data_IF_040744561791
#
_entry.id   IF_040744561791
#
_cell.length_a   1.000
_cell.length_b   1.000
_cell.length_c   1.000
_cell.angle_alpha   90.00
_cell.angle_beta   90.00
_cell.angle_gamma   90.00
#
_symmetry.space_group_name_H-M   'P 1'
#
loop_
_entity.id
_entity.type
_entity.pdbx_description
1 polymer ?
#
# COMPACT_ATOMS: atom_id res chain seq x y z
N UNK A 1 16.18 14.07 4.25
CA UNK A 1 15.34 12.87 4.63
C UNK A 1 14.39 12.79 3.90
N UNK A 2 14.05 11.22 3.12
CA UNK A 2 12.85 11.01 2.30
C UNK A 2 12.17 10.64 2.71
N UNK A 3 10.27 10.50 2.23
CA UNK A 3 9.40 9.74 3.12
C UNK A 3 9.78 8.23 2.88
N UNK A 4 9.79 7.40 3.69
CA UNK A 4 10.18 5.55 3.56
C UNK A 4 8.44 5.31 3.40
N UNK A 5 8.17 4.03 3.74
CA UNK A 5 7.13 3.33 3.79
C UNK A 5 6.11 3.23 5.02
N UNK A 6 5.12 3.40 5.22
CA UNK A 6 4.34 3.86 6.43
C UNK A 6 3.59 2.46 7.30
N UNK A 7 4.21 1.06 6.88
CA UNK A 7 3.17 0.47 7.28
C UNK A 7 3.57 -0.10 9.04
N UNK A 8 4.82 0.52 9.47
CA UNK A 8 4.68 0.32 11.18
C UNK A 8 3.88 1.28 11.76
N UNK A 9 3.55 2.82 11.36
CA UNK A 9 3.09 3.58 11.64
C UNK A 9 1.35 3.42 11.32
N UNK A 10 0.93 3.12 10.39
CA UNK A 10 -0.31 2.23 10.10
C UNK A 10 -0.81 1.08 10.67
N UNK A 11 -0.09 0.00 11.27
CA UNK A 11 -0.11 -1.23 12.21
C UNK A 11 -0.39 -0.30 13.55
N UNK A 12 0.53 0.79 14.15
CA UNK A 12 0.45 0.89 15.76
C UNK A 12 -0.69 1.90 15.72
N UNK A 13 -1.14 2.71 14.67
CA UNK A 13 -2.86 3.33 14.51
C UNK A 13 -3.70 2.39 14.98
N UNK A 14 -3.72 0.86 14.02
CA UNK A 14 -4.71 -0.12 13.98
C UNK A 14 -5.10 -0.31 15.14
N UNK A 15 -3.41 -0.66 16.12
CA UNK A 15 -3.60 -1.28 17.33
C UNK A 15 -4.12 -0.19 18.69
N UNK A 16 -4.96 1.03 17.90
CA UNK A 16 -4.56 2.23 18.99
C UNK A 16 -3.75 2.83 19.63
N UNK A 17 -2.24 2.89 19.07
CA UNK A 17 -1.69 3.94 19.23
C UNK A 17 -1.73 5.39 18.74
N UNK A 18 -1.39 6.44 19.01
CA UNK A 18 -1.38 7.63 18.46
C UNK A 18 -0.06 7.89 18.11
N UNK A 19 0.21 7.79 16.74
CA UNK A 19 1.49 8.46 16.01
C UNK A 19 1.77 9.79 15.48
N UNK A 20 2.17 10.58 15.37
CA UNK A 20 2.95 11.68 14.98
C UNK A 20 3.69 11.28 13.90
N UNK A 21 3.77 11.46 12.51
CA UNK A 21 4.01 10.90 11.16
C UNK A 21 4.11 12.43 10.12
N UNK A 22 5.01 12.42 9.93
CA UNK A 22 4.82 13.15 8.60
C UNK A 22 5.95 12.99 7.56
N UNK A 23 6.54 13.21 6.19
CA UNK A 23 7.34 12.72 5.63
C UNK A 23 8.68 13.37 6.20
N UNK A 24 9.60 12.00 5.91
CA UNK A 24 10.80 12.22 7.34
C UNK A 24 10.85 12.26 8.48
N UNK A 25 9.40 12.50 9.04
CA UNK A 25 9.68 12.27 10.71
C UNK A 25 8.43 11.35 11.46
N UNK A 26 8.89 10.72 12.29
CA UNK A 26 8.51 9.95 13.09
C UNK A 26 7.75 9.51 14.49
N UNK A 27 7.00 9.95 15.35
CA UNK A 27 7.24 10.01 16.98
C UNK A 27 6.14 8.85 17.67
N UNK A 28 6.68 8.37 18.79
CA UNK A 28 5.18 7.98 19.23
C UNK A 28 5.61 8.33 20.63
N UNK A 29 4.56 8.75 21.72
CA UNK A 29 4.30 8.58 23.11
C UNK A 29 4.63 7.29 23.87
N UNK A 30 5.51 7.04 24.84
CA UNK A 30 6.19 6.22 25.35
C UNK A 30 4.66 5.80 26.59
N UNK A 31 4.28 4.54 26.89
CA UNK A 31 3.50 4.33 28.11
C UNK A 31 1.74 3.79 27.23
N UNK A 32 2.37 4.15 25.93
CA UNK A 32 0.56 3.74 24.94
C UNK A 32 0.45 2.00 25.62
N UNK A 33 -0.48 1.53 25.29
CA UNK A 33 -0.66 0.09 24.89
C UNK A 33 -1.46 -0.39 23.98
N UNK A 34 -1.31 -1.02 23.59
CA UNK A 34 -1.56 -1.78 22.40
C UNK A 34 -2.57 -2.52 23.04
N UNK A 35 -3.82 -2.21 21.96
CA UNK A 35 -5.08 -3.11 21.37
C UNK A 35 -4.97 -4.29 20.53
N UNK A 36 -5.43 -5.24 21.12
CA UNK A 36 -5.84 -6.46 20.15
C UNK A 36 -6.68 -5.78 19.01
N UNK A 37 -7.16 -6.14 17.71
CA UNK A 37 -8.32 -5.98 17.20
C UNK A 37 -7.97 -6.98 15.67
N UNK A 38 -8.80 -7.40 15.01
CA UNK A 38 -9.19 -7.74 13.65
C UNK A 38 -8.44 -6.95 12.93
N UNK A 39 -7.19 -7.48 11.88
CA UNK A 39 -6.81 -6.69 11.09
C UNK A 39 -6.98 -8.01 9.95
N UNK A 40 -7.59 -7.16 8.49
CA UNK A 40 -7.61 -7.93 7.38
C UNK A 40 -5.85 -7.62 6.32
N UNK A 41 -5.32 -8.55 6.50
CA UNK A 41 -4.00 -8.24 5.63
C UNK A 41 -3.87 -8.09 4.36
N UNK A 42 -4.25 -6.90 3.67
CA UNK A 42 -4.10 -6.69 2.30
C UNK A 42 -3.21 -7.68 1.47
N UNK A 43 -3.60 -7.75 -0.20
CA UNK A 43 -2.85 -8.64 -0.66
C UNK A 43 -1.63 -7.62 -1.51
N UNK A 44 -0.35 -8.50 -1.34
CA UNK A 44 0.87 -6.98 -1.64
C UNK A 44 0.95 -6.78 -3.33
N UNK A 45 1.06 -6.13 -2.97
CA UNK A 45 1.29 -4.73 -4.52
C UNK A 45 2.24 -4.92 -5.49
N UNK A 46 3.23 -5.48 -4.78
CA UNK A 46 4.80 -5.92 -5.49
C UNK A 46 4.21 -7.18 -5.80
N UNK A 47 3.85 -8.42 -5.33
CA UNK A 47 3.16 -9.50 -5.81
C UNK A 47 2.47 -9.29 -7.55
N UNK A 48 1.26 -8.51 -6.79
CA UNK A 48 0.57 -8.01 -7.97
C UNK A 48 0.86 -7.18 -9.13
N UNK A 49 2.21 -6.73 -9.18
CA UNK A 49 2.54 -6.43 -10.04
C UNK A 49 3.34 -7.08 -11.39
N UNK A 50 3.24 -8.06 -11.30
CA UNK A 50 3.51 -9.15 -12.02
C UNK A 50 2.30 -9.49 -12.61
N UNK A 51 1.47 -10.42 -12.58
CA UNK A 51 -0.09 -10.21 -13.20
C UNK A 51 -0.40 -8.95 -13.83
N UNK A 52 -0.51 -7.55 -13.51
CA UNK A 52 -0.55 -6.22 -13.67
C UNK A 52 0.24 -6.19 -15.36
N UNK A 53 1.71 -6.33 -15.01
CA UNK A 53 2.43 -6.15 -16.30
C UNK A 53 2.29 -7.10 -17.25
N UNK A 54 1.92 -8.21 -17.02
CA UNK A 54 1.30 -9.11 -17.76
C UNK A 54 0.09 -8.72 -18.58
N UNK A 55 -0.77 -8.19 -18.03
CA UNK A 55 -1.99 -7.56 -18.33
C UNK A 55 -2.11 -6.58 -19.28
N UNK A 56 -0.84 -5.94 -19.19
CA UNK A 56 -0.35 -4.42 -19.47
C UNK A 56 -0.11 -4.79 -21.25
N UNK A 57 0.84 -6.02 -20.80
CA UNK A 57 1.72 -6.56 -22.65
C UNK A 57 0.77 -7.39 -23.41
N UNK A 58 0.15 -8.48 -23.24
CA UNK A 58 -0.64 -9.68 -23.45
C UNK A 58 -1.81 -9.02 -24.33
N UNK A 59 -2.10 -8.80 -25.56
CA UNK A 59 -3.49 -8.29 -26.21
C UNK A 59 -4.99 -8.82 -25.57
N UNK A 60 -5.94 -8.56 -25.29
CA UNK A 60 -6.57 -8.86 -25.19
C UNK A 60 -7.17 -9.13 -23.49
N UNK A 61 -5.86 -8.65 -22.70
CA UNK A 61 -6.22 -9.36 -21.30
C UNK A 61 -7.44 -8.94 -20.45
N UNK A 62 -8.14 -9.11 -19.61
CA UNK A 62 -8.87 -8.35 -18.86
C UNK A 62 -8.62 -9.14 -17.50
N UNK A 63 -8.40 -8.35 -16.36
CA UNK A 63 -7.81 -8.99 -15.14
C UNK A 63 -8.14 -7.86 -13.76
N UNK A 64 -9.48 -8.50 -13.13
CA UNK A 64 -9.57 -8.28 -11.05
C UNK A 64 -8.67 -8.74 -10.39
N UNK A 65 -7.65 -7.92 -10.23
CA UNK A 65 -6.99 -8.49 -8.84
C UNK A 65 -8.08 -8.08 -7.31
N UNK A 66 -8.10 -8.59 -6.72
CA UNK A 66 -8.52 -8.67 -5.48
C UNK A 66 -8.07 -7.98 -4.18
N UNK A 67 -8.86 -7.48 -3.41
CA UNK A 67 -7.79 -6.65 -1.87
C UNK A 67 -6.49 -6.50 -2.01
N UNK A 68 -5.97 -5.69 -2.98
CA UNK A 68 -4.42 -5.30 -3.40
C UNK A 68 -4.46 -4.66 -2.59
N UNK A 69 -3.35 -4.30 -1.49
CA UNK A 69 -3.46 -3.10 -0.85
C UNK A 69 -2.47 -1.77 -1.60
N UNK A 70 -3.39 -0.44 -1.96
CA UNK A 70 -3.31 0.43 -2.62
C UNK A 70 -2.72 1.65 -1.47
N UNK A 71 -1.69 1.18 -0.44
CA UNK A 71 -0.72 2.41 0.59
C UNK A 71 -0.23 3.09 -0.57
N UNK A 72 -0.38 4.62 -0.65
CA UNK A 72 0.11 5.64 -1.70
C UNK A 72 1.64 5.36 -1.36
N UNK A 73 2.44 4.70 -0.92
CA UNK A 73 3.63 5.05 -0.51
C UNK A 73 4.20 3.60 -1.50
N UNK A 74 3.57 2.86 -2.05
CA UNK A 74 3.58 1.60 -2.94
C UNK A 74 2.82 2.02 -4.26
N UNK A 75 2.18 2.63 -4.19
CA UNK A 75 1.56 2.39 -5.66
C UNK A 75 1.71 2.89 -6.81
N UNK A 76 3.54 3.11 -6.40
CA UNK A 76 4.43 4.30 -7.89
C UNK A 76 3.86 3.03 -9.37
N UNK A 77 3.93 1.60 -9.15
CA UNK A 77 3.73 0.80 -10.34
C UNK A 77 2.34 1.33 -11.23
N UNK A 78 1.37 1.83 -10.68
CA UNK A 78 -0.24 1.83 -10.76
C UNK A 78 0.20 3.36 -11.90
N UNK A 79 0.76 4.08 -11.26
CA UNK A 79 0.70 5.21 -11.98
C UNK A 79 1.75 5.33 -12.95
N UNK A 80 2.93 4.44 -13.38
CA UNK A 80 3.70 3.96 -13.93
C UNK A 80 2.84 3.76 -15.20
N UNK A 81 2.14 2.62 -15.25
CA UNK A 81 1.47 2.15 -16.00
C UNK A 81 0.77 2.23 -16.43
N UNK A 82 -0.35 3.00 -15.82
CA UNK A 82 -1.78 4.44 -16.58
C UNK A 82 -0.76 5.68 -17.12
N UNK A 83 0.35 5.97 -16.88
CA UNK A 83 0.86 6.61 -18.38
C UNK A 83 2.07 6.29 -19.41
N UNK A 84 1.93 4.73 -19.39
CA UNK A 84 1.92 3.99 -20.21
C UNK A 84 1.36 3.21 -21.49
N UNK A 85 0.12 4.02 -21.07
CA UNK A 85 -1.58 3.80 -21.62
C UNK A 85 -2.23 2.40 -21.41
N UNK A 86 -2.14 1.83 -20.40
CA UNK A 86 -2.45 0.79 -19.63
C UNK A 86 -3.88 1.50 -18.79
N UNK A 87 -5.14 0.36 -19.33
CA UNK A 87 -6.20 0.91 -17.94
C UNK A 87 -6.59 0.07 -17.32
N UNK A 88 -6.52 1.24 -16.10
CA UNK A 88 -6.64 0.55 -14.61
C UNK A 88 -7.61 1.29 -13.62
N UNK A 89 -8.71 0.44 -13.37
CA UNK A 89 -9.38 0.99 -12.47
C UNK A 89 -9.56 0.34 -11.33
N UNK A 90 -9.63 1.08 -9.59
CA UNK A 90 -9.40 1.11 -8.40
C UNK A 90 -10.60 1.22 -7.97
#
# INVERSE_FOLDING_TARGET
PEASRDHTERMLRGFGVEVDATPGYAAVRGGQRLKATSIEVPADISSATFPMVAAAIVPGSDLLLTAVGINPTRTGIIDILRRMGTQIDL
#
